data_IF_927552017532
#
_entry.id   IF_927552017532
#
_cell.length_a   1.000
_cell.length_b   1.000
_cell.length_c   1.000
_cell.angle_alpha   90.00
_cell.angle_beta   90.00
_cell.angle_gamma   90.00
#
_symmetry.space_group_name_H-M   'P 1'
#
loop_
_entity.id
_entity.type
_entity.pdbx_description
1 polymer ?
#
# COMPACT_ATOMS: atom_id res chain seq x y z
N UNK A 1 5.79 -13.32 -4.08
CA UNK A 1 7.31 -13.49 -3.47
C UNK A 1 7.52 -12.48 -2.46
N UNK A 2 7.73 -11.23 -2.38
CA UNK A 2 8.57 -10.29 -1.40
C UNK A 2 7.56 -10.23 -0.19
N UNK A 3 5.92 -10.29 -0.06
CA UNK A 3 5.19 -10.69 0.80
C UNK A 3 5.47 -11.75 1.54
N UNK A 4 6.04 -12.98 0.88
CA UNK A 4 6.03 -14.14 1.60
C UNK A 4 7.31 -14.19 2.26
N UNK A 5 8.58 -13.26 1.70
CA UNK A 5 9.75 -13.30 2.77
C UNK A 5 9.35 -11.98 3.83
N UNK A 6 8.78 -11.02 3.71
CA UNK A 6 8.10 -10.04 5.01
C UNK A 6 7.87 -10.92 6.41
N UNK A 7 6.65 -12.01 5.89
CA UNK A 7 6.07 -12.98 6.61
C UNK A 7 7.20 -13.82 7.14
N UNK A 8 7.80 -14.53 6.35
CA UNK A 8 9.08 -15.57 6.43
C UNK A 8 9.84 -14.75 7.86
N UNK A 9 10.63 -13.51 7.29
CA UNK A 9 11.11 -13.05 8.09
C UNK A 9 10.66 -12.15 9.53
N UNK A 10 9.58 -12.59 9.84
CA UNK A 10 8.22 -12.12 11.19
C UNK A 10 7.94 -13.38 11.55
N UNK A 11 8.77 -14.77 11.38
CA UNK A 11 8.50 -15.88 11.58
C UNK A 11 7.08 -16.71 11.51
N UNK A 12 6.70 -16.26 10.50
CA UNK A 12 4.91 -16.90 9.96
C UNK A 12 5.12 -17.66 8.91
N UNK A 13 4.54 -18.31 8.74
CA UNK A 13 4.53 -19.77 8.00
C UNK A 13 3.32 -19.21 7.29
N UNK A 14 3.90 -19.54 5.70
CA UNK A 14 2.86 -19.11 4.42
C UNK A 14 2.73 -20.90 4.06
N UNK A 15 1.44 -20.81 4.20
CA UNK A 15 0.83 -22.51 4.26
C UNK A 15 0.41 -22.64 2.36
N UNK A 16 0.08 -21.31 1.89
CA UNK A 16 0.08 -21.30 0.40
C UNK A 16 -0.32 -20.11 -0.36
N UNK A 17 -0.20 -19.94 -1.81
CA UNK A 17 -0.39 -18.98 -2.74
C UNK A 17 -1.85 -19.44 -2.77
N UNK A 18 -2.44 -18.29 -3.46
CA UNK A 18 -3.60 -18.61 -4.27
C UNK A 18 -3.61 -17.16 -5.47
N UNK A 19 -3.81 -18.01 -6.81
CA UNK A 19 -3.87 -17.60 -8.45
C UNK A 19 -5.26 -18.30 -8.73
N UNK A 20 -5.65 -17.34 -9.71
CA UNK A 20 -6.92 -17.64 -10.57
C UNK A 20 -6.41 -18.38 -11.52
N UNK A 21 -4.94 -18.17 -12.30
CA UNK A 21 -4.38 -18.66 -13.39
C UNK A 21 -4.37 -20.63 -13.02
N UNK A 22 -4.88 -21.08 -14.02
CA UNK A 22 -4.92 -22.71 -13.38
C UNK A 22 -3.61 -23.82 -13.90
N UNK A 23 -2.63 -22.62 -14.50
CA UNK A 23 -1.33 -23.08 -15.03
C UNK A 23 -0.17 -22.81 -13.78
N UNK A 24 -0.42 -22.45 -13.25
CA UNK A 24 0.63 -22.44 -11.63
C UNK A 24 -0.06 -23.14 -10.83
N UNK A 25 0.64 -23.94 -10.99
CA UNK A 25 0.56 -25.12 -9.25
C UNK A 25 1.36 -25.01 -8.14
N UNK A 26 2.63 -24.00 -8.38
CA UNK A 26 3.51 -24.09 -7.65
C UNK A 26 3.93 -23.09 -7.50
N UNK A 27 4.48 -21.76 -6.25
CA UNK A 27 5.08 -21.17 -6.49
C UNK A 27 6.06 -21.16 -4.89
N UNK A 28 7.33 -20.39 -5.02
CA UNK A 28 8.16 -20.05 -4.08
C UNK A 28 8.12 -21.77 -3.29
N UNK A 29 8.23 -22.97 -3.70
CA UNK A 29 7.71 -24.46 -3.28
C UNK A 29 6.60 -24.33 -2.84
N UNK A 30 6.15 -23.52 -2.23
CA UNK A 30 4.34 -24.17 -1.80
C UNK A 30 3.71 -24.41 -3.04
N UNK A 31 2.37 -24.60 -2.59
CA UNK A 31 0.71 -25.09 -3.44
C UNK A 31 0.15 -23.72 -3.56
N UNK A 32 -0.23 -23.88 -5.31
CA UNK A 32 -1.07 -22.57 -5.60
C UNK A 32 -2.42 -23.18 -5.84
N UNK A 33 -3.23 -22.47 -4.80
CA UNK A 33 -4.41 -22.85 -4.45
C UNK A 33 -5.68 -22.11 -5.88
N UNK A 34 -6.65 -22.72 -6.37
CA UNK A 34 -7.16 -21.59 -7.49
C UNK A 34 -8.48 -20.59 -6.59
N UNK A 35 -8.74 -21.03 -5.48
CA UNK A 35 -9.57 -20.28 -4.60
C UNK A 35 -9.24 -20.05 -3.03
N UNK A 36 -10.10 -19.27 -2.12
CA UNK A 36 -9.30 -18.94 -0.89
C UNK A 36 -10.75 -19.12 0.14
N UNK A 37 -11.25 -20.02 -0.49
CA UNK A 37 -12.26 -20.82 0.61
C UNK A 37 -11.67 -21.86 1.94
N UNK A 38 -12.30 -21.61 2.96
CA UNK A 38 -11.86 -22.03 3.66
C UNK A 38 -10.04 -21.20 4.76
N UNK A 39 -9.85 -20.57 3.85
CA UNK A 39 -8.43 -19.78 4.26
C UNK A 39 -8.56 -18.43 5.14
N UNK A 40 -8.15 -18.50 5.84
CA UNK A 40 -8.04 -17.15 6.92
C UNK A 40 -7.14 -17.06 8.03
N UNK A 41 -6.03 -16.37 8.51
CA UNK A 41 -5.81 -14.66 7.29
C UNK A 41 -6.19 -14.97 5.99
N UNK A 42 -5.80 -14.10 4.68
CA UNK A 42 -5.26 -14.00 3.73
C UNK A 42 -4.57 -12.34 3.29
N UNK A 43 -3.87 -12.55 2.75
CA UNK A 43 -3.02 -11.35 2.27
C UNK A 43 -3.23 -11.27 0.70
N UNK A 44 -4.15 -10.29 0.59
CA UNK A 44 -4.17 -9.55 -1.44
C UNK A 44 -2.41 -9.13 -1.90
N UNK A 45 -1.74 -9.89 -2.46
CA UNK A 45 -0.60 -8.50 -3.05
C UNK A 45 -0.56 -8.88 -4.09
N UNK A 46 -1.43 -7.77 -4.30
CA UNK A 46 -1.89 -7.34 -5.77
C UNK A 46 -1.73 -6.02 -5.95
N UNK A 47 -0.21 -5.38 -6.41
CA UNK A 47 -0.09 -4.04 -6.76
C UNK A 47 -0.89 -2.85 -6.97
N UNK A 48 -2.16 -3.86 -8.30
CA UNK A 48 -2.67 -2.23 -8.60
C UNK A 48 -4.04 -2.43 -7.92
N UNK A 49 -4.11 -0.84 -7.15
CA UNK A 49 -4.66 -0.55 -5.95
C UNK A 49 -6.61 -0.96 -6.97
N UNK A 50 -6.89 -1.04 -8.02
CA UNK A 50 -8.49 -1.24 -7.80
C UNK A 50 -8.45 -2.68 -8.32
N UNK A 51 -7.86 -3.61 -8.75
CA UNK A 51 -7.35 -4.67 -9.00
C UNK A 51 -7.68 -5.37 -7.34
N UNK A 52 -6.52 -5.05 -6.49
CA UNK A 52 -6.83 -5.20 -5.56
C UNK A 52 -8.39 -5.01 -4.67
N UNK A 53 -8.47 -3.84 -4.53
CA UNK A 53 -10.17 -4.18 -3.81
C UNK A 53 -11.13 -4.82 -4.46
N UNK A 54 -10.87 -4.77 -6.00
CA UNK A 54 -11.70 -5.80 -6.11
C UNK A 54 -11.73 -7.33 -5.99
N UNK A 55 -10.43 -7.74 -5.76
CA UNK A 55 -9.99 -9.09 -5.27
C UNK A 55 -10.26 -9.08 -3.93
N UNK A 56 -10.34 -7.87 -2.62
CA UNK A 56 -10.75 -8.19 -1.62
C UNK A 56 -12.37 -7.82 -1.55
N UNK A 57 -13.21 -7.24 -2.21
CA UNK A 57 -14.33 -7.50 -2.06
C UNK A 57 -15.03 -8.70 -2.57
N UNK A 58 -14.58 -9.90 -3.24
CA UNK A 58 -14.52 -11.25 -3.08
C UNK A 58 -14.84 -12.39 -2.30
N UNK A 59 -13.87 -12.04 -1.37
CA UNK A 59 -13.38 -12.33 -0.32
C UNK A 59 -14.06 -12.52 0.79
N UNK A 60 -14.91 -13.21 1.62
CA UNK A 60 -15.21 -13.63 3.18
C UNK A 60 -14.63 -14.12 3.99
N UNK A 61 -12.99 -13.83 4.17
CA UNK A 61 -12.48 -13.91 5.56
C UNK A 61 -11.34 -13.24 5.90
N UNK A 62 -10.95 -13.25 6.77
CA UNK A 62 -10.38 -12.35 8.08
C UNK A 62 -8.69 -11.70 6.78
N UNK A 63 -8.57 -10.43 7.15
CA UNK A 63 -7.21 -10.10 6.36
C UNK A 63 -6.13 -9.71 7.29
N UNK A 64 -4.65 -10.95 7.07
CA UNK A 64 -3.36 -10.45 7.66
C UNK A 64 -2.63 -8.95 7.12
N UNK A 65 -2.02 -8.74 8.24
CA UNK A 65 -0.96 -7.40 7.62
C UNK A 65 0.22 -7.93 7.88
N UNK A 66 1.36 -7.20 7.33
CA UNK A 66 2.59 -8.39 6.70
C UNK A 66 3.44 -6.41 7.33
N UNK A 67 5.14 -6.38 7.99
CA UNK A 67 5.44 -5.53 8.39
C UNK A 67 6.51 -6.00 8.49
N UNK A 68 7.39 -5.68 7.31
CA UNK A 68 9.26 -5.99 7.75
C UNK A 68 9.46 -5.79 8.76
N UNK A 69 10.40 -6.47 9.07
CA UNK A 69 10.79 -5.94 10.56
C UNK A 69 11.95 -4.63 10.37
N UNK A 70 12.57 -4.68 9.26
CA UNK A 70 13.53 -3.71 9.30
C UNK A 70 12.44 -2.14 8.93
N UNK A 71 11.08 -2.07 8.93
CA UNK A 71 10.69 -1.14 9.02
C UNK A 71 10.36 -0.42 10.12
N UNK A 72 10.56 1.09 10.28
CA UNK A 72 10.17 1.88 11.64
C UNK A 72 8.97 2.44 11.91
N UNK A 73 8.04 1.95 12.46
CA UNK A 73 6.91 2.05 12.95
C UNK A 73 6.53 2.38 14.15
N UNK A 74 6.12 4.00 13.92
CA UNK A 74 5.61 4.63 15.35
C UNK A 74 4.38 3.73 16.27
N UNK A 75 4.97 3.76 17.76
CA UNK A 75 3.84 3.52 18.77
C UNK A 75 2.54 3.74 18.14
N UNK A 76 2.56 4.92 17.88
CA UNK A 76 1.16 5.42 18.01
C UNK A 76 0.71 5.49 16.80
N UNK A 77 0.80 5.32 16.09
CA UNK A 77 0.69 4.95 14.38
C UNK A 77 -0.19 3.47 14.30
N UNK A 78 -1.10 3.87 13.37
CA UNK A 78 -2.39 2.70 13.63
C UNK A 78 -2.31 2.40 11.80
N UNK A 79 -2.53 1.13 11.52
CA UNK A 79 -2.42 0.16 10.81
C UNK A 79 -3.62 -0.51 10.47
N UNK A 80 -3.85 -0.40 9.36
CA UNK A 80 -5.31 -0.72 8.52
C UNK A 80 -5.03 -2.41 8.34
N UNK A 81 -6.03 -3.37 8.48
CA UNK A 81 -5.95 -4.97 7.93
C UNK A 81 -5.42 -5.13 6.82
N UNK A 82 -4.89 -6.08 6.13
CA UNK A 82 -4.62 -6.47 4.73
C UNK A 82 -3.62 -5.23 4.41
N UNK A 83 -3.04 -4.23 5.21
CA UNK A 83 -1.71 -3.85 4.64
C UNK A 83 -0.36 -3.91 5.00
N UNK A 84 0.33 -3.91 3.44
CA UNK A 84 1.85 -4.47 3.68
C UNK A 84 2.79 -3.01 3.99
N UNK A 85 3.78 -3.26 4.90
CA UNK A 85 4.53 -2.27 4.83
C UNK A 85 6.17 -3.07 4.71
N UNK A 86 6.70 -2.12 3.44
CA UNK A 86 7.67 -2.83 2.87
C UNK A 86 9.04 -2.45 3.98
N UNK A 87 10.56 -3.25 3.53
CA UNK A 87 11.50 -3.18 4.07
C UNK A 87 11.99 -1.45 4.10
N UNK A 88 12.23 -0.56 4.91
CA UNK A 88 12.72 0.17 5.25
C UNK A 88 11.63 1.57 5.09
N UNK A 89 10.92 0.99 5.47
CA UNK A 89 9.54 2.01 5.41
C UNK A 89 9.43 3.07 6.37
N UNK A 90 9.10 4.04 6.41
CA UNK A 90 9.56 4.96 8.11
C UNK A 90 7.99 5.20 7.89
N UNK A 91 6.81 4.99 9.40
CA UNK A 91 5.44 5.76 9.44
C UNK A 91 5.81 6.06 11.03
N UNK A 92 5.70 7.65 10.69
CA UNK A 92 5.70 8.17 12.14
C UNK A 92 4.94 8.49 12.81
N UNK A 93 4.42 9.23 14.40
CA UNK A 93 3.70 9.37 15.15
C UNK A 93 2.53 10.24 14.65
N UNK A 94 1.25 9.19 15.18
CA UNK A 94 0.35 9.71 15.27
C UNK A 94 -0.31 9.23 13.37
N UNK A 95 0.37 8.77 12.51
CA UNK A 95 -0.29 8.43 11.21
C UNK A 95 -1.46 6.72 11.89
N UNK A 96 -2.17 7.56 10.57
CA UNK A 96 -3.35 6.67 10.31
C UNK A 96 -3.45 6.06 8.95
N UNK A 97 -3.00 4.78 8.64
CA UNK A 97 -2.85 3.86 7.39
C UNK A 97 -4.30 2.79 7.84
N UNK A 98 -4.86 3.33 6.21
CA UNK A 98 -6.40 2.13 6.08
C UNK A 98 -5.44 1.22 5.68
N UNK A 99 -7.04 0.42 5.51
CA UNK A 99 -6.42 -0.69 4.79
C UNK A 99 -6.50 -1.54 3.87
N UNK A 100 -5.84 -2.40 3.56
CA UNK A 100 -4.82 -2.73 2.61
C UNK A 100 -4.01 -1.78 1.51
N UNK A 101 -3.60 -1.15 2.33
CA UNK A 101 -2.37 0.01 1.72
C UNK A 101 -1.03 -1.16 1.31
N UNK A 102 -0.38 -0.48 0.93
CA UNK A 102 1.03 -0.73 0.62
C UNK A 102 1.99 0.69 0.91
N UNK A 103 2.73 0.58 1.65
CA UNK A 103 3.61 1.39 2.28
C UNK A 103 5.06 0.75 1.83
N UNK A 104 5.50 0.93 0.29
CA UNK A 104 6.45 0.44 0.07
C UNK A 104 8.12 0.64 0.04
N UNK A 105 9.09 0.00 -0.15
CA UNK A 105 10.32 0.22 -0.11
C UNK A 105 11.14 1.37 0.32
N UNK A 106 11.45 1.19 1.33
CA UNK A 106 11.87 3.23 1.56
C UNK A 106 10.98 4.28 1.57
N UNK A 107 9.41 4.28 1.25
CA UNK A 107 8.62 5.14 1.29
C UNK A 107 8.59 5.75 3.10
N UNK A 108 8.31 7.01 3.11
CA UNK A 108 7.81 8.01 4.53
C UNK A 108 6.86 8.52 4.46
N UNK A 109 6.07 8.20 5.53
CA UNK A 109 5.28 9.06 5.80
C UNK A 109 5.12 9.66 6.91
N UNK A 110 5.10 10.60 7.21
CA UNK A 110 5.32 11.76 8.39
C UNK A 110 3.99 11.69 9.38
N UNK A 111 4.11 12.55 10.74
CA UNK A 111 3.54 12.24 11.46
C UNK A 111 2.19 13.12 10.95
N UNK A 112 0.73 12.10 12.00
CA UNK A 112 -0.14 12.95 11.52
C UNK A 112 -0.79 13.00 10.04
N UNK A 113 -0.34 11.64 9.30
CA UNK A 113 -1.05 11.56 8.12
C UNK A 113 -1.73 10.66 8.24
N UNK A 114 -3.03 10.98 7.31
CA UNK A 114 -4.07 10.15 7.51
C UNK A 114 -4.32 9.72 5.86
N UNK A 115 -4.32 7.98 5.74
CA UNK A 115 -4.60 7.56 4.40
C UNK A 115 -5.64 6.64 4.43
N UNK A 116 -6.54 6.97 2.98
CA UNK A 116 -7.46 5.72 3.37
C UNK A 116 -7.35 4.60 2.30
N UNK A 117 -8.58 3.49 2.65
CA UNK A 117 -8.05 2.28 2.42
C UNK A 117 -7.78 2.14 0.95
N UNK A 118 -6.95 0.90 1.11
CA UNK A 118 -6.20 0.41 -1.07
C UNK A 118 -5.15 1.94 -1.32
N UNK A 119 -4.85 2.68 -0.74
CA UNK A 119 -3.58 3.10 -0.66
C UNK A 119 -2.43 2.59 -1.21
N UNK A 120 -1.61 3.36 -2.24
CA UNK A 120 -0.05 2.87 -2.53
C UNK A 120 0.48 4.45 -2.37
N UNK A 121 1.84 3.83 -1.78
CA UNK A 121 3.19 4.55 -1.86
C UNK A 121 4.36 3.96 -1.98
N UNK A 122 4.56 4.07 -3.35
CA UNK A 122 5.22 3.71 -3.99
C UNK A 122 6.59 3.91 -3.84
N UNK A 123 7.74 2.97 -3.88
CA UNK A 123 8.98 3.13 -3.14
C UNK A 123 10.01 4.14 -3.02
N UNK A 124 10.63 4.14 -1.70
CA UNK A 124 10.73 5.96 -1.70
C UNK A 124 10.27 7.33 -1.93
N UNK A 125 9.09 7.46 -1.91
CA UNK A 125 7.95 8.25 -1.81
C UNK A 125 7.92 8.82 -0.84
N UNK A 126 7.68 9.89 -0.07
CA UNK A 126 7.81 10.60 0.78
C UNK A 126 6.92 11.91 1.28
N UNK A 127 5.97 11.49 1.93
CA UNK A 127 5.13 12.38 2.55
C UNK A 127 4.97 13.17 3.85
N UNK A 128 5.22 14.32 4.07
CA UNK A 128 5.41 15.41 4.92
C UNK A 128 4.08 15.03 5.59
N UNK A 129 4.16 16.29 7.00
CA UNK A 129 2.95 15.91 8.29
C UNK A 129 2.02 16.31 7.88
N UNK A 130 0.93 15.78 8.16
CA UNK A 130 -0.65 16.37 7.70
C UNK A 130 -1.12 15.88 6.79
N UNK A 131 -0.43 14.92 5.84
CA UNK A 131 -1.11 14.71 4.51
C UNK A 131 -2.64 14.23 4.79
N UNK A 132 -3.40 14.15 3.78
CA UNK A 132 -4.72 13.12 3.80
C UNK A 132 -4.56 12.90 2.65
N UNK A 133 -4.22 11.33 2.49
CA UNK A 133 -4.84 10.61 0.67
C UNK A 133 -5.97 10.19 1.07
N UNK A 134 -7.37 10.39 0.19
CA UNK A 134 -8.68 9.63 -0.50
C UNK A 134 -8.05 7.97 -0.34
N UNK A 135 -9.36 7.17 -0.77
CA UNK A 135 -8.85 5.82 -0.45
C UNK A 135 -8.50 6.18 -2.41
N UNK A 136 -7.88 5.05 -2.20
CA UNK A 136 -7.04 4.37 -3.58
C UNK A 136 -6.11 4.81 -4.04
N UNK A 137 -5.84 6.34 -3.48
CA UNK A 137 -4.54 7.14 -3.97
C UNK A 137 -3.01 6.62 -4.58
N UNK A 138 -2.94 6.61 -5.40
CA UNK A 138 -1.15 6.21 -5.47
C UNK A 138 -0.25 7.52 -5.69
N UNK A 139 0.79 7.09 -4.81
CA UNK A 139 1.82 8.09 -4.70
C UNK A 139 3.00 7.35 -5.56
N UNK A 140 3.44 8.02 -6.93
CA UNK A 140 4.29 7.63 -7.53
C UNK A 140 5.98 7.37 -7.04
N UNK A 141 6.71 6.70 -7.34
CA UNK A 141 7.77 6.11 -7.01
C UNK A 141 8.48 7.35 -7.13
N UNK A 142 9.54 8.17 -5.46
CA UNK A 142 10.31 8.53 -5.59
C UNK A 142 9.33 10.47 -5.48
N UNK A 143 8.52 10.24 -5.38
CA UNK A 143 7.35 11.28 -5.41
C UNK A 143 7.21 12.10 -3.93
N UNK A 144 7.49 13.23 -4.03
CA UNK A 144 7.07 14.13 -2.33
C UNK A 144 5.52 14.96 -2.50
N UNK A 145 5.13 15.08 -1.19
CA UNK A 145 4.13 16.14 -0.85
C UNK A 145 4.92 16.77 -0.01
N UNK A 146 3.97 18.18 0.13
CA UNK A 146 4.82 18.93 1.06
C UNK A 146 3.31 18.91 2.54
N UNK A 147 4.01 19.44 3.56
CA UNK A 147 3.09 19.38 4.52
C UNK A 147 1.59 19.88 4.04
N UNK A 148 0.35 19.37 4.90
CA UNK A 148 -0.77 19.75 5.19
C UNK A 148 -1.91 19.96 3.65
N UNK A 149 -1.21 18.65 2.41
CA UNK A 149 -1.99 18.38 1.31
C UNK A 149 -2.88 17.19 1.43
N UNK A 150 -3.62 17.89 0.61
CA UNK A 150 -4.85 17.11 0.60
C UNK A 150 -5.17 16.22 -0.80
N UNK A 151 -5.17 15.26 -1.04
CA UNK A 151 -5.10 14.25 -1.83
C UNK A 151 -6.14 13.45 -2.49
N UNK A 152 -7.63 13.66 -3.26
CA UNK A 152 -8.67 13.43 -3.09
C UNK A 152 -8.76 11.73 -3.86
N UNK A 153 -9.64 10.85 -3.40
CA UNK A 153 -10.12 9.71 -3.91
C UNK A 153 -9.47 9.13 -5.22
N UNK A 154 -8.82 8.10 -5.40
CA UNK A 154 -8.40 7.85 -6.71
C UNK A 154 -7.23 8.67 -7.59
N UNK A 155 -6.85 9.72 -7.08
CA UNK A 155 -6.01 10.28 -7.81
C UNK A 155 -4.34 9.73 -7.58
N UNK A 156 -3.73 9.79 -8.52
CA UNK A 156 -2.63 9.49 -8.69
C UNK A 156 -1.31 10.76 -9.15
N UNK A 157 0.03 10.71 -8.35
CA UNK A 157 1.14 11.88 -8.36
C UNK A 157 1.73 10.86 -9.14
N UNK A 158 2.71 11.13 -10.14
CA UNK A 158 3.20 10.58 -10.77
C UNK A 158 4.91 10.35 -10.48
N UNK A 159 5.51 9.23 -10.82
CA UNK A 159 7.10 9.27 -10.43
C UNK A 159 7.97 10.62 -10.99
N UNK A 160 8.58 10.84 -9.36
CA UNK A 160 9.62 11.82 -9.08
C UNK A 160 9.04 12.97 -9.13
N UNK A 161 7.70 13.03 -8.64
CA UNK A 161 7.16 14.52 -8.66
C UNK A 161 6.70 15.00 -7.42
N UNK A 162 6.93 16.49 -7.47
CA UNK A 162 6.32 17.51 -6.76
C UNK A 162 5.07 17.93 -6.03
N UNK A 163 4.26 17.31 -4.99
CA UNK A 163 3.15 18.02 -5.39
C UNK A 163 3.06 19.29 -3.83
N UNK A 164 2.60 19.96 -4.16
CA UNK A 164 2.42 21.65 -3.24
C UNK A 164 1.29 21.88 -3.37
N UNK A 165 0.11 21.58 -3.85
CA UNK A 165 -1.26 22.25 -4.32
C UNK A 165 -2.09 20.47 -3.56
N UNK A 166 -3.04 21.03 -3.43
CA UNK A 166 -4.18 19.72 -3.43
C UNK A 166 -4.45 19.56 -4.67
N UNK A 167 -5.03 18.10 -4.75
CA UNK A 167 -5.17 17.72 -5.67
C UNK A 167 -6.50 16.50 -5.85
N UNK A 168 -7.36 16.97 -6.68
CA UNK A 168 -9.16 16.43 -6.66
C UNK A 168 -8.78 14.83 -7.27
N UNK A 169 -10.15 14.44 -6.28
CA UNK A 169 -10.30 13.04 -6.58
C UNK A 169 -10.25 12.67 -8.37
N UNK A 170 -9.64 11.66 -8.92
CA UNK A 170 -9.34 11.10 -9.89
C UNK A 170 -8.50 11.73 -10.87
N UNK A 171 -7.70 12.58 -10.40
CA UNK A 171 -6.85 12.82 -11.29
C UNK A 171 -5.49 12.96 -11.25
N UNK A 172 -4.73 12.89 -12.22
CA UNK A 172 -3.30 12.69 -12.48
C UNK A 172 -2.69 14.19 -12.51
N UNK A 173 -1.32 14.48 -11.76
CA UNK A 173 -0.39 15.40 -11.48
C UNK A 173 0.82 14.74 -11.88
N UNK A 174 1.74 15.56 -12.85
CA UNK A 174 3.19 14.97 -12.71
C UNK A 174 4.16 16.29 -12.48
N UNK A 175 5.70 16.47 -12.33
CA UNK A 175 6.36 17.07 -13.15
C UNK A 175 6.77 17.75 -11.40
N UNK A 176 7.86 18.53 -11.17
CA UNK A 176 7.86 19.35 -10.15
C UNK A 176 8.14 20.67 -10.53
N UNK A 177 7.47 21.71 -9.89
CA UNK A 177 5.76 21.36 -9.37
C UNK A 177 5.23 20.60 -10.33
N UNK A 178 4.22 19.83 -9.47
CA UNK A 178 3.27 19.07 -10.33
C UNK A 178 2.09 19.39 -10.59
N UNK A 179 1.53 19.25 -11.82
CA UNK A 179 0.22 19.99 -12.41
C UNK A 179 -0.59 19.03 -13.10
N UNK A 180 -1.90 18.71 -12.74
CA UNK A 180 -2.49 18.13 -13.08
C UNK A 180 -2.57 18.00 -15.35
N UNK A 181 -2.73 16.63 -15.38
CA UNK A 181 -2.52 16.33 -16.49
C UNK A 181 -4.02 15.88 -17.42
N UNK A 182 -4.08 16.66 -18.49
CA UNK A 182 -4.87 15.56 -19.03
C UNK A 182 -4.67 14.49 -19.93
N UNK A 183 -5.62 13.51 -19.80
CA UNK A 183 -5.01 12.36 -20.62
C UNK A 183 -6.11 12.21 -21.99
#
# INVERSE_FOLDING_TARGET
MVIKEILDAQGIKVEAFIDDNPAISRLCGLSVLHNADGLSPVIVSVGDNRDRKRIVGRLSCDFGTAIHPSAIVSPSAKIGEGTVVMPGAVINAGAVIGRHCIVNTGASIDHECVLGDFCHVAPHASLCGRIYLGEGVLIGVGASIIPCVQVGDWAVLGAGSSLIVDLPAGMTAMGVPATIVNH
#
